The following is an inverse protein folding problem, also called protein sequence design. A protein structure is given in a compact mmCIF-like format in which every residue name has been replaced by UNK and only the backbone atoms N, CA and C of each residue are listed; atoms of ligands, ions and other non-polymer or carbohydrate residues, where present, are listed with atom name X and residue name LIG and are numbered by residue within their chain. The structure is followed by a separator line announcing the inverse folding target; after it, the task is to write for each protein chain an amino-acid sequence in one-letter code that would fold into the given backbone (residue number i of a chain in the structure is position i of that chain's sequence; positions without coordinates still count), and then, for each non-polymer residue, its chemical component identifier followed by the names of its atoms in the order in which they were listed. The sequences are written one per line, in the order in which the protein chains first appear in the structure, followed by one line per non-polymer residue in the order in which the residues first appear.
data_IF_456540972289
#
_entry.id   IF_456540972289
#
_cell.length_a   1.000
_cell.length_b   1.000
_cell.length_c   1.000
_cell.angle_alpha   90.00
_cell.angle_beta   90.00
_cell.angle_gamma   90.00
#
_symmetry.space_group_name_H-M   'P 1'
#
loop_
_entity.id
_entity.type
_entity.pdbx_description
1 polymer ?
#
# COMPACT_ATOMS: atom_id res chain seq x y z
N UNK A 1 -18.23 -15.14 -3.49
CA UNK A 1 -17.17 -14.81 -3.82
C UNK A 1 -16.58 -15.23 -2.54
N UNK A 2 -15.73 -15.39 -2.35
CA UNK A 2 -14.75 -15.64 -1.10
C UNK A 2 -14.12 -14.76 -0.88
N UNK A 3 -14.35 -14.18 0.42
CA UNK A 3 -13.70 -13.63 1.56
C UNK A 3 -12.45 -14.31 1.77
N UNK A 4 -11.03 -13.66 1.32
CA UNK A 4 -9.79 -14.30 1.97
C UNK A 4 -9.55 -13.66 3.22
N UNK A 5 -9.69 -14.58 3.98
CA UNK A 5 -8.97 -13.94 5.46
C UNK A 5 -7.26 -13.79 5.42
N UNK A 6 -6.38 -13.13 6.38
CA UNK A 6 -5.01 -13.05 6.33
C UNK A 6 -5.27 -12.77 7.93
N UNK A 7 -4.23 -14.05 8.77
CA UNK A 7 -3.88 -13.34 9.98
C UNK A 7 -2.51 -13.19 9.62
N UNK A 8 -1.99 -12.30 10.47
CA UNK A 8 -0.43 -11.81 10.47
C UNK A 8 -0.43 -12.38 11.93
N UNK A 9 0.69 -12.72 12.80
CA UNK A 9 1.63 -13.16 13.83
C UNK A 9 2.22 -12.02 14.79
N UNK A 10 3.01 -11.02 13.74
CA UNK A 10 4.00 -10.22 14.45
C UNK A 10 2.96 -9.19 14.84
N UNK A 11 3.18 -8.97 16.48
CA UNK A 11 2.77 -7.44 17.01
C UNK A 11 3.63 -6.32 16.55
N UNK A 12 5.00 -6.07 16.13
CA UNK A 12 5.67 -5.06 15.17
C UNK A 12 5.08 -4.24 13.71
N UNK A 13 4.40 -3.52 14.19
CA UNK A 13 3.82 -2.65 12.78
C UNK A 13 4.78 -2.95 11.41
N UNK A 14 5.84 -2.83 11.59
CA UNK A 14 6.28 -3.13 10.12
C UNK A 14 6.59 -4.51 9.72
N UNK A 15 6.81 -5.34 10.50
CA UNK A 15 6.62 -6.87 10.26
C UNK A 15 5.47 -7.31 9.71
N UNK A 16 4.03 -6.89 10.39
CA UNK A 16 2.89 -7.50 10.13
C UNK A 16 2.79 -6.70 8.85
N UNK A 17 3.04 -5.08 8.02
CA UNK A 17 3.08 -5.28 7.04
C UNK A 17 3.69 -5.81 6.19
N UNK A 18 4.82 -6.47 6.27
CA UNK A 18 5.80 -7.32 5.62
C UNK A 18 5.39 -8.50 5.20
N UNK A 19 4.84 -8.94 6.00
CA UNK A 19 3.84 -10.53 6.46
C UNK A 19 2.59 -10.56 5.08
N UNK A 20 1.72 -9.08 5.91
CA UNK A 20 0.69 -9.10 4.72
C UNK A 20 1.17 -8.70 2.97
N UNK A 21 1.89 -7.76 3.22
CA UNK A 21 2.27 -7.70 2.09
C UNK A 21 2.41 -8.96 0.96
N UNK A 22 3.40 -9.84 1.49
CA UNK A 22 3.66 -11.24 1.25
C UNK A 22 2.71 -11.73 1.36
N UNK A 23 1.65 -12.42 1.89
CA UNK A 23 0.16 -12.57 1.30
C UNK A 23 -0.54 -12.32 0.25
N UNK A 24 -0.28 -10.94 -0.09
CA UNK A 24 -0.98 -10.31 -1.08
C UNK A 24 -0.48 -9.69 -1.85
N UNK A 25 0.82 -10.46 -2.47
CA UNK A 25 1.82 -9.88 -3.56
C UNK A 25 1.25 -9.51 -4.80
N UNK A 26 0.61 -10.72 -5.00
CA UNK A 26 0.03 -11.36 -6.27
C UNK A 26 -1.30 -10.02 -6.57
N UNK A 27 -2.48 -10.20 -5.08
CA UNK A 27 -3.52 -9.01 -5.67
C UNK A 27 -2.73 -7.38 -5.94
N UNK A 28 -1.76 -7.28 -5.31
CA UNK A 28 -0.73 -5.92 -4.79
C UNK A 28 -0.51 -5.77 -6.45
N UNK A 29 0.09 -7.04 -7.08
CA UNK A 29 0.87 -6.12 -8.05
C UNK A 29 -0.71 -6.07 -9.43
N UNK A 30 -1.28 -7.27 -8.99
CA UNK A 30 -2.68 -6.90 -9.98
C UNK A 30 -3.13 -5.29 -10.12
N UNK A 31 -3.60 -4.95 -9.01
CA UNK A 31 -3.63 -3.55 -8.58
C UNK A 31 -3.02 -2.53 -9.44
N UNK A 32 -1.49 -2.56 -8.83
CA UNK A 32 -0.64 -1.52 -9.35
C UNK A 32 -0.87 -1.38 -11.01
N UNK A 33 -0.58 -2.20 -11.85
CA UNK A 33 -0.92 -2.52 -13.10
C UNK A 33 -2.12 -1.65 -13.98
N UNK A 34 -3.22 -2.16 -13.26
CA UNK A 34 -4.43 -1.52 -13.03
C UNK A 34 -4.36 0.44 -13.16
N UNK A 35 -3.50 0.59 -11.71
CA UNK A 35 -3.33 1.92 -11.70
C UNK A 35 -3.00 2.57 -12.70
N UNK A 36 -1.26 1.88 -13.05
CA UNK A 36 -0.78 1.97 -14.23
C UNK A 36 -1.52 2.62 -15.93
N UNK A 37 -2.63 1.63 -15.81
CA UNK A 37 -3.36 2.01 -17.09
C UNK A 37 -4.32 3.08 -17.45
N UNK A 38 -4.41 3.25 -15.62
CA UNK A 38 -5.72 5.10 -15.20
C UNK A 38 -4.72 5.98 -15.24
N UNK A 39 -3.43 5.95 -14.90
CA UNK A 39 -2.68 7.26 -14.90
C UNK A 39 -2.01 7.24 -16.47
N UNK A 40 -1.96 6.12 -17.01
CA UNK A 40 -1.41 6.18 -18.92
C UNK A 40 -2.44 6.86 -19.32
N UNK A 41 -4.04 5.99 -18.75
CA UNK A 41 -5.32 7.02 -20.08
C UNK A 41 -5.68 8.46 -19.60
N UNK A 42 -5.31 8.83 -18.35
CA UNK A 42 -5.31 10.41 -18.03
C UNK A 42 -4.25 11.28 -18.13
N UNK A 43 -3.27 10.88 -18.85
CA UNK A 43 -1.98 11.51 -18.90
C UNK A 43 -1.22 12.09 -17.52
N UNK A 44 -1.46 11.28 -16.46
CA UNK A 44 -1.14 11.49 -14.97
C UNK A 44 0.61 10.38 -15.17
N UNK A 45 1.37 11.69 -14.89
CA UNK A 45 3.00 11.62 -14.90
C UNK A 45 3.12 10.69 -13.58
N UNK A 46 4.39 9.88 -13.77
CA UNK A 46 5.27 9.30 -12.46
C UNK A 46 5.53 10.24 -11.17
N UNK A 47 5.82 11.44 -11.92
CA UNK A 47 6.33 12.90 -10.98
C UNK A 47 5.34 12.60 -9.64
N UNK A 48 3.86 13.02 -10.60
CA UNK A 48 2.58 13.51 -9.64
C UNK A 48 1.84 12.58 -8.91
N UNK A 49 2.08 10.97 -9.42
CA UNK A 49 2.11 10.19 -8.71
C UNK A 49 2.61 10.06 -7.30
N UNK A 50 3.98 10.23 -7.47
CA UNK A 50 4.61 9.77 -6.65
C UNK A 50 4.66 11.08 -5.25
N UNK A 51 4.62 12.44 -5.54
CA UNK A 51 4.17 13.54 -5.03
C UNK A 51 2.65 13.77 -4.19
N UNK A 52 1.57 12.99 -4.59
CA UNK A 52 0.50 12.63 -3.84
C UNK A 52 0.97 11.62 -3.57
N UNK A 53 1.50 10.62 -3.39
CA UNK A 53 1.62 9.21 -2.40
C UNK A 53 2.52 10.13 -1.36
N UNK A 54 3.54 10.82 -1.38
CA UNK A 54 4.37 10.80 -0.64
C UNK A 54 3.32 12.04 0.63
N UNK A 55 2.66 12.70 0.15
CA UNK A 55 1.71 13.67 0.46
C UNK A 55 0.84 13.07 1.50
N UNK A 56 0.11 11.66 0.74
CA UNK A 56 -0.97 11.72 1.83
C UNK A 56 -0.21 10.25 3.00
N UNK A 57 1.31 10.21 3.12
CA UNK A 57 2.16 9.42 3.64
C UNK A 57 1.89 10.48 5.32
N UNK A 58 1.97 11.77 5.12
CA UNK A 58 2.26 12.48 5.99
C UNK A 58 1.12 12.39 6.90
N UNK A 59 -0.40 12.93 6.91
CA UNK A 59 -1.17 12.25 7.72
C UNK A 59 -1.35 11.27 8.21
N UNK A 60 -0.97 10.16 7.40
CA UNK A 60 -1.46 8.67 8.55
C UNK A 60 -0.21 8.49 9.55
N UNK A 61 0.96 9.03 9.33
CA UNK A 61 1.90 9.65 10.18
C UNK A 61 1.83 10.04 11.51
N UNK A 62 0.56 11.40 11.53
CA UNK A 62 0.25 12.43 12.33
C UNK A 62 -1.08 11.35 12.87
N UNK A 63 -1.45 10.81 12.49
CA UNK A 63 -2.74 9.79 12.77
C UNK A 63 -2.31 8.72 13.45
N UNK A 64 -1.70 8.04 13.36
CA UNK A 64 -0.63 6.97 13.65
C UNK A 64 0.77 6.16 12.74
N UNK A 65 1.75 6.67 13.95
CA UNK A 65 3.15 6.14 13.63
C UNK A 65 3.00 4.62 13.59
N UNK A 66 2.72 3.81 14.24
CA UNK A 66 1.92 2.27 13.98
C UNK A 66 1.80 2.08 12.56
N UNK A 67 0.58 2.86 12.31
CA UNK A 67 0.24 2.47 11.20
C UNK A 67 0.89 2.98 9.46
N UNK A 68 1.81 4.26 9.77
CA UNK A 68 3.10 4.57 8.97
C UNK A 68 4.16 2.60 9.07
N UNK A 69 4.15 2.75 10.03
CA UNK A 69 5.56 1.93 9.85
C UNK A 69 4.88 0.35 9.15
N UNK A 70 3.54 0.08 9.50
CA UNK A 70 2.96 -0.91 8.65
C UNK A 70 2.67 -0.79 7.58
N UNK A 71 2.51 0.19 7.16
CA UNK A 71 2.16 0.57 5.07
C UNK A 71 3.90 0.69 4.61
N UNK A 72 4.63 0.88 5.32
CA UNK A 72 6.65 0.87 4.93
C UNK A 72 6.42 -0.88 4.87
N UNK A 73 6.41 -1.41 5.28
CA UNK A 73 7.03 -2.81 6.13
C UNK A 73 6.22 -3.46 4.55
#
# INVERSE_FOLDING_TARGET
MSVRHFETHSTDPYERGRELGAGCAAGIARCWDRYRELWAAYAVTPAEVRSVGEAVLQPIAEFSSALRAEIAG
#
